data_IF_689891022083
#
_entry.id   IF_689891022083
#
_cell.length_a   1.000
_cell.length_b   1.000
_cell.length_c   1.000
_cell.angle_alpha   90.00
_cell.angle_beta   90.00
_cell.angle_gamma   90.00
#
_symmetry.space_group_name_H-M   'P 1'
#
loop_
_entity.id
_entity.type
_entity.pdbx_description
1 polymer ?
#
# COMPACT_ATOMS: atom_id res chain seq x y z
N UNK A 1 -15.59 -3.76 9.11
CA UNK A 1 -14.13 -3.14 7.88
C UNK A 1 -13.29 -4.44 7.93
N UNK A 2 -13.02 -4.33 6.75
CA UNK A 2 -12.32 -5.95 5.71
C UNK A 2 -10.74 -5.92 6.52
N UNK A 3 -10.37 -6.51 7.11
CA UNK A 3 -8.82 -6.64 7.63
C UNK A 3 -8.32 -8.20 7.18
N UNK A 4 -8.14 -8.88 5.85
CA UNK A 4 -7.58 -10.07 5.11
C UNK A 4 -6.54 -10.84 6.33
N UNK A 5 -6.54 -11.87 6.60
CA UNK A 5 -5.68 -12.80 7.08
C UNK A 5 -4.27 -12.94 6.45
N UNK A 6 -4.30 -13.18 5.26
CA UNK A 6 -3.38 -13.28 4.50
C UNK A 6 -2.40 -12.84 3.94
N UNK A 7 -2.57 -11.04 4.37
CA UNK A 7 -1.98 -9.95 4.18
C UNK A 7 -0.90 -9.54 5.16
N UNK A 8 -0.08 -8.64 5.02
CA UNK A 8 1.04 -8.28 6.10
C UNK A 8 0.42 -6.68 5.74
N UNK A 9 1.06 -5.98 7.27
CA UNK A 9 0.50 -4.66 7.15
C UNK A 9 1.94 -4.09 7.76
N UNK A 10 1.10 -2.38 7.64
CA UNK A 10 2.04 -1.81 8.09
C UNK A 10 1.46 -0.38 8.86
N UNK A 11 2.34 -0.15 9.98
CA UNK A 11 1.48 1.10 10.56
C UNK A 11 0.87 2.63 10.21
N UNK A 12 1.81 2.43 9.00
CA UNK A 12 1.22 3.78 7.84
C UNK A 12 0.10 3.32 6.94
N UNK A 13 -0.69 1.96 7.03
CA UNK A 13 -1.71 1.77 6.49
C UNK A 13 -2.09 1.34 5.17
N UNK A 14 -0.90 0.23 4.96
CA UNK A 14 -0.95 -0.49 3.86
C UNK A 14 -0.46 -1.51 3.99
N UNK A 15 -1.22 -2.89 3.04
CA UNK A 15 -1.01 -3.75 2.81
C UNK A 15 -0.17 -4.52 2.37
N UNK A 16 0.58 -5.56 2.43
CA UNK A 16 1.71 -6.42 1.24
C UNK A 16 0.97 -8.10 1.19
N UNK A 17 0.71 -8.18 -0.24
CA UNK A 17 1.01 -9.27 -0.63
C UNK A 17 2.02 -9.71 -0.93
N UNK A 18 2.78 -10.84 -0.24
CA UNK A 18 3.36 -11.72 -0.75
C UNK A 18 3.29 -12.47 -1.85
N UNK A 19 3.79 -11.92 -3.55
CA UNK A 19 3.61 -13.09 -4.39
C UNK A 19 4.54 -14.22 -4.04
N UNK A 20 5.81 -14.09 -4.00
CA UNK A 20 7.25 -14.68 -4.33
C UNK A 20 8.55 -13.98 -3.35
N UNK A 21 9.51 -15.04 -3.47
CA UNK A 21 10.74 -14.43 -2.80
C UNK A 21 11.11 -12.99 -3.51
N UNK A 22 10.85 -12.63 -4.00
CA UNK A 22 11.19 -11.70 -5.00
C UNK A 22 10.23 -10.04 -5.50
N UNK A 23 9.12 -10.77 -5.34
CA UNK A 23 8.25 -9.50 -5.71
C UNK A 23 6.77 -9.60 -4.29
N UNK A 24 6.63 -8.61 -4.45
CA UNK A 24 5.28 -8.32 -3.44
C UNK A 24 4.40 -6.89 -3.95
N UNK A 25 3.41 -6.99 -3.73
CA UNK A 25 2.37 -5.98 -3.89
C UNK A 25 1.93 -5.49 -3.25
N UNK A 26 1.76 -4.02 -3.16
CA UNK A 26 1.26 -3.57 -1.65
C UNK A 26 0.12 -2.11 -2.60
N UNK A 27 -0.87 -1.64 -1.25
CA UNK A 27 -1.72 -1.13 -1.38
C UNK A 27 -2.38 -0.11 -0.05
N UNK A 28 -3.30 0.45 -0.27
CA UNK A 28 -3.74 0.96 1.63
C UNK A 28 -4.57 0.41 2.08
N UNK A 29 -5.34 0.02 3.20
CA UNK A 29 -6.24 -0.75 3.51
C UNK A 29 -7.54 -0.42 3.76
N UNK A 30 -8.41 -1.31 4.23
CA UNK A 30 -9.96 -0.51 3.94
C UNK A 30 -10.14 0.73 4.96
N UNK A 31 -9.14 0.59 5.82
CA UNK A 31 -9.27 1.82 7.39
C UNK A 31 -8.93 2.78 6.72
N UNK A 32 -7.99 2.74 5.92
CA UNK A 32 -6.94 4.05 5.31
C UNK A 32 -7.65 4.74 4.29
N UNK A 33 -8.53 3.93 3.46
CA UNK A 33 -9.27 4.37 2.50
C UNK A 33 -10.60 4.72 3.20
N UNK A 34 -10.98 4.52 3.77
CA UNK A 34 -12.13 5.51 4.67
C UNK A 34 -11.96 6.61 5.19
N UNK A 35 -10.96 6.23 6.29
CA UNK A 35 -10.09 8.08 6.37
C UNK A 35 -9.96 9.00 5.74
N UNK A 36 -9.79 8.47 4.04
CA UNK A 36 -9.69 9.41 3.70
C UNK A 36 -10.58 9.67 2.53
N UNK A 37 -11.86 8.92 2.67
CA UNK A 37 -12.70 9.18 1.99
C UNK A 37 -12.60 9.25 0.61
N UNK A 38 -13.50 10.12 -0.66
CA UNK A 38 -12.99 9.37 -2.05
C UNK A 38 -11.95 9.69 -2.77
N UNK A 39 -11.10 9.00 -3.25
CA UNK A 39 -10.08 9.09 -3.85
C UNK A 39 -9.83 9.54 -5.51
N UNK A 40 -9.33 10.64 -5.92
CA UNK A 40 -9.56 11.43 -7.07
C UNK A 40 -8.04 10.70 -8.01
N UNK A 41 -7.09 10.93 -7.11
CA UNK A 41 -5.63 11.00 -7.74
C UNK A 41 -4.66 10.42 -7.12
N UNK A 42 -3.86 9.69 -7.74
CA UNK A 42 -2.86 8.69 -7.06
C UNK A 42 -1.01 8.96 -7.76
N UNK A 43 -0.34 9.28 -7.37
CA UNK A 43 0.70 10.01 -7.70
C UNK A 43 2.32 9.28 -7.59
N UNK A 44 2.92 8.29 -8.42
CA UNK A 44 4.15 7.54 -7.95
C UNK A 44 5.24 8.21 -8.22
N UNK A 45 5.75 8.72 -7.43
CA UNK A 45 6.97 9.49 -7.74
C UNK A 45 8.44 8.58 -7.82
N UNK A 46 8.44 7.41 -7.63
CA UNK A 46 9.85 6.35 -7.00
C UNK A 46 9.71 5.86 -8.27
N UNK A 47 8.60 5.63 -9.00
CA UNK A 47 8.65 4.54 -10.17
C UNK A 47 9.92 3.97 -11.14
N UNK A 48 10.62 2.75 -10.79
CA UNK A 48 11.69 2.47 -11.38
C UNK A 48 12.66 2.69 -10.34
N UNK A 49 12.60 3.40 -9.22
CA UNK A 49 14.02 3.71 -8.05
C UNK A 49 14.07 2.49 -7.24
N UNK A 50 15.30 2.08 -6.78
CA UNK A 50 15.17 1.49 -5.22
C UNK A 50 15.27 2.76 -4.15
N UNK A 51 14.17 2.09 -3.32
CA UNK A 51 13.35 3.11 -2.67
C UNK A 51 13.44 2.74 -1.30
N UNK A 52 13.93 3.19 0.10
CA UNK A 52 14.03 2.85 1.57
C UNK A 52 12.83 2.40 2.30
N UNK A 53 12.60 1.80 3.05
CA UNK A 53 11.53 1.50 4.03
C UNK A 53 11.47 3.11 4.49
N UNK A 54 10.21 3.47 4.81
CA UNK A 54 9.55 4.67 5.03
C UNK A 54 10.14 6.09 4.22
N UNK A 55 10.67 5.17 3.37
CA UNK A 55 10.51 6.89 2.66
C UNK A 55 9.28 6.85 1.44
N UNK A 56 8.79 7.97 1.19
CA UNK A 56 7.91 8.70 0.52
C UNK A 56 7.69 8.33 -0.59
N UNK A 57 6.59 6.95 -1.27
CA UNK A 57 6.81 7.20 -2.60
C UNK A 57 5.95 7.51 -3.52
N UNK A 58 4.92 8.21 -2.94
CA UNK A 58 4.23 8.62 -3.67
C UNK A 58 3.15 9.03 -2.84
N UNK A 59 2.00 9.96 -3.56
CA UNK A 59 0.83 10.41 -3.05
C UNK A 59 -0.45 9.89 -3.14
N UNK A 60 -1.60 10.05 -2.87
CA UNK A 60 -2.87 9.39 -2.69
C UNK A 60 -3.32 10.98 -2.74
N UNK A 61 -4.46 11.68 -3.82
CA UNK A 61 -4.89 12.56 -3.31
C UNK A 61 -6.44 12.47 -3.29
N UNK A 62 -7.53 12.80 -1.96
CA UNK A 62 -9.04 12.74 -1.74
C UNK A 62 -9.12 13.91 -1.80
N UNK A 63 -10.73 13.97 -2.23
CA UNK A 63 -11.70 14.84 -2.13
C UNK A 63 -11.40 16.26 -1.06
N UNK A 64 -10.87 15.65 -0.04
CA UNK A 64 -10.91 16.78 1.09
C UNK A 64 -9.71 16.63 1.69
N UNK A 65 -8.40 15.56 1.27
CA UNK A 65 -7.24 15.78 1.95
C UNK A 65 -6.18 14.82 0.56
N UNK A 66 -4.97 15.40 1.00
CA UNK A 66 -3.68 14.72 0.50
C UNK A 66 -2.95 13.89 1.37
N UNK A 67 -2.31 12.28 1.02
CA UNK A 67 -1.76 12.07 1.60
C UNK A 67 -0.77 11.14 1.40
N UNK A 68 0.48 10.87 2.25
CA UNK A 68 1.97 10.29 1.75
C UNK A 68 1.80 8.98 1.63
N UNK A 69 2.50 8.74 0.67
CA UNK A 69 2.74 6.74 0.73
C UNK A 69 4.21 6.60 1.14
N UNK A 70 4.10 5.70 2.02
CA UNK A 70 5.44 5.39 2.36
C UNK A 70 5.79 3.73 1.74
N UNK A 71 6.76 3.57 1.80
CA UNK A 71 7.72 1.95 1.07
C UNK A 71 7.23 1.59 2.67
N UNK A 72 6.53 0.23 2.46
CA UNK A 72 6.38 -0.48 3.38
C UNK A 72 7.86 -1.29 3.86
N UNK A 73 8.56 -1.21 2.49
CA UNK A 73 9.84 -2.21 3.08
C UNK A 73 10.59 -1.78 1.81
N UNK A 74 12.15 -2.02 2.33
CA UNK A 74 13.36 -1.27 0.81
C UNK A 74 13.25 -2.60 -0.23
N UNK A 75 12.84 -2.08 -1.05
CA UNK A 75 12.75 -2.58 -2.24
C UNK A 75 12.99 -1.80 -3.72
N UNK A 76 12.98 -2.12 -4.73
CA UNK A 76 12.95 -1.30 -6.32
C UNK A 76 10.87 -1.68 -6.94
N UNK A 77 10.81 -0.25 -6.71
CA UNK A 77 9.12 -0.18 -6.92
C UNK A 77 9.99 0.04 -8.83
N UNK A 78 8.96 -1.36 -8.86
CA UNK A 78 8.53 -2.09 -10.53
C UNK A 78 7.93 -1.33 -11.22
N UNK A 79 6.46 -1.47 -10.71
CA UNK A 79 5.24 -0.94 -11.42
C UNK A 79 4.05 -0.26 -10.44
N UNK A 80 3.32 0.04 -11.08
CA UNK A 80 2.17 0.79 -11.21
C UNK A 80 0.76 0.71 -11.54
N UNK A 81 0.09 0.25 -10.82
CA UNK A 81 -1.47 -0.10 -11.62
C UNK A 81 -1.90 0.97 -12.18
N UNK A 82 -1.84 0.81 -13.44
CA UNK A 82 -2.00 1.78 -14.29
C UNK A 82 -3.57 1.90 -14.72
N UNK A 83 -4.65 1.27 -14.41
CA UNK A 83 -5.96 1.46 -13.79
C UNK A 83 -6.36 2.32 -13.16
N UNK A 84 -5.66 2.84 -11.88
CA UNK A 84 -5.69 3.47 -11.37
C UNK A 84 -5.74 5.43 -11.42
N UNK A 85 -4.97 5.63 -13.01
CA UNK A 85 -5.05 6.71 -13.98
C UNK A 85 -6.43 7.30 -14.15
N UNK A 86 -7.56 6.04 -14.89
CA UNK A 86 -8.45 6.46 -15.43
C UNK A 86 -9.33 6.30 -14.15
N UNK A 87 -9.07 5.24 -12.91
CA UNK A 87 -10.18 4.70 -11.44
C UNK A 87 -9.56 4.67 -10.71
N UNK A 88 -9.17 6.18 -10.00
CA UNK A 88 -8.41 6.08 -9.01
C UNK A 88 -9.41 5.46 -7.53
N UNK A 89 -10.78 5.69 -7.87
CA UNK A 89 -11.75 4.94 -6.99
C UNK A 89 -11.98 3.48 -6.78
N UNK A 90 -11.15 2.97 -7.49
CA UNK A 90 -10.95 1.57 -6.98
C UNK A 90 -9.90 1.15 -5.75
N UNK A 91 -9.50 2.38 -5.36
CA UNK A 91 -8.45 1.92 -4.25
C UNK A 91 -10.00 2.26 -3.03
N UNK A 92 -11.04 3.13 -3.23
CA UNK A 92 -12.15 2.57 -2.51
C UNK A 92 -13.20 1.39 -2.48
N UNK A 93 -13.64 1.23 -3.16
CA UNK A 93 -14.21 -0.04 -3.79
C UNK A 93 -13.55 -1.35 -3.81
N UNK A 94 -12.44 -1.45 -4.06
CA UNK A 94 -11.59 -2.35 -3.79
C UNK A 94 -9.92 -2.33 -3.48
N UNK A 95 -9.87 -2.27 -2.29
CA UNK A 95 -8.77 -1.56 -1.64
C UNK A 95 -7.44 -2.79 -2.12
N UNK A 96 -8.08 -4.13 -1.55
CA UNK A 96 -6.95 -5.18 -1.53
C UNK A 96 -7.15 -6.35 -2.95
N UNK A 97 -7.46 -5.54 -3.89
CA UNK A 97 -7.44 -6.53 -4.98
C UNK A 97 -7.13 -5.13 -6.29
N UNK A 98 -8.55 -4.67 -6.87
CA UNK A 98 -8.41 -3.74 -7.92
C UNK A 98 -7.65 -2.85 -7.57
N UNK A 99 -7.75 -2.14 -6.55
CA UNK A 99 -7.30 -1.30 -6.25
C UNK A 99 -5.52 -1.30 -5.38
N UNK A 100 -4.62 -2.20 -5.93
CA UNK A 100 -3.38 -2.40 -5.20
C UNK A 100 -2.57 -0.98 -6.25
N UNK A 101 -1.50 -0.76 -5.26
CA UNK A 101 -1.10 0.76 -5.93
C UNK A 101 0.65 0.42 -6.67
N UNK A 102 1.44 -0.57 -5.74
CA UNK A 102 2.29 -1.16 -6.46
C UNK A 102 3.00 -2.02 -6.39
N UNK A 103 3.98 -2.52 -7.35
CA UNK A 103 4.39 -3.65 -7.05
C UNK A 103 6.32 -3.59 -6.67
N UNK A 104 6.72 -4.12 -5.47
CA UNK A 104 7.60 -3.99 -5.55
C UNK A 104 8.41 -5.56 -5.85
N UNK A 105 10.15 -4.89 -6.24
CA UNK A 105 11.12 -6.29 -6.37
C UNK A 105 12.13 -5.55 -5.75
N UNK A 106 13.18 -6.74 -5.75
CA UNK A 106 14.36 -7.23 -4.93
C UNK A 106 14.18 -6.79 -3.64
N UNK A 107 13.22 -6.69 -3.06
CA UNK A 107 12.62 -6.21 -1.57
C UNK A 107 13.59 -6.55 -0.40
N UNK A 108 14.34 -6.10 0.73
CA UNK A 108 15.00 -6.42 1.66
C UNK A 108 14.15 -7.47 2.71
N UNK A 109 14.38 -9.12 2.19
CA UNK A 109 13.70 -10.17 2.81
C UNK A 109 13.83 -9.83 4.68
N UNK A 110 14.69 -9.67 5.31
CA UNK A 110 15.36 -9.40 6.49
C UNK A 110 14.21 -8.16 6.93
N UNK A 111 13.21 -7.57 6.46
CA UNK A 111 12.40 -6.88 7.14
C UNK A 111 11.10 -7.21 6.96
N UNK A 112 10.97 -8.70 6.44
CA UNK A 112 9.35 -8.76 6.36
C UNK A 112 9.19 -9.70 8.05
N UNK A 113 9.59 -9.34 8.75
CA UNK A 113 9.19 -9.85 10.09
C UNK A 113 8.76 -9.06 11.15
N UNK A 114 9.02 -7.80 10.18
CA UNK A 114 9.00 -6.41 10.99
C UNK A 114 7.65 -6.14 10.52
N UNK A 115 6.98 -6.33 9.31
CA UNK A 115 5.59 -6.31 9.04
C UNK A 115 4.59 -6.79 10.43
N UNK A 116 3.65 -6.05 10.08
CA UNK A 116 1.71 -6.15 11.04
C UNK A 116 1.61 -7.64 10.28
N UNK A 117 0.74 -8.38 11.51
CA UNK A 117 0.13 -9.82 11.11
C UNK A 117 -1.30 -8.92 10.92
N UNK A 118 -2.42 -9.42 10.54
CA UNK A 118 -3.44 -9.02 10.63
C UNK A 118 -4.09 -9.04 11.98
N UNK A 119 -3.96 -9.61 13.06
CA UNK A 119 -4.31 -9.29 14.42
C UNK A 119 -3.43 -7.94 14.66
N UNK A 120 -2.49 -8.12 14.49
CA UNK A 120 -1.59 -7.02 14.89
C UNK A 120 -2.19 -5.94 14.30
N UNK A 121 -2.12 -5.59 13.38
CA UNK A 121 -3.10 -4.12 12.86
C UNK A 121 -4.10 -4.00 13.08
N UNK A 122 -5.17 -5.22 13.20
CA UNK A 122 -5.86 -4.85 14.14
C UNK A 122 -6.13 -4.04 15.48
N UNK A 123 -5.28 -4.42 16.06
CA UNK A 123 -5.00 -4.66 17.68
C UNK A 123 -4.75 -2.44 17.29
N UNK A 124 -3.83 -2.49 16.19
CA UNK A 124 -3.47 -0.55 16.39
C UNK A 124 -4.66 -0.08 15.70
N UNK A 125 -5.50 -0.17 14.91
CA UNK A 125 -6.50 0.62 14.50
C UNK A 125 -7.82 0.52 15.37
N UNK A 126 -7.80 -0.34 16.88
CA UNK A 126 -8.76 -0.43 17.42
C UNK A 126 -9.75 -1.61 17.15
N UNK A 127 -9.62 -2.74 16.39
CA UNK A 127 -10.32 -3.26 16.42
C UNK A 127 -10.21 -4.50 17.45
#
# INVERSE_FOLDING_TARGET
MNIPNNLKYTKDHEWILIKSENEIICGITDYAQKELGDIVYVDIEKLGEKTEIEEVFGTVEAVKTVSDLFMPITGLVDSFNEELENNPQLINSDPYNKGWIIKIVDYDKSLIDNLLSAEQYKDLIGL
#
